data_IF_169222021311
#
_entry.id   IF_169222021311
#
_cell.length_a   1.000
_cell.length_b   1.000
_cell.length_c   1.000
_cell.angle_alpha   90.00
_cell.angle_beta   90.00
_cell.angle_gamma   90.00
#
_symmetry.space_group_name_H-M   'P 1'
#
loop_
_entity.id
_entity.type
_entity.pdbx_description
1 polymer ?
#
# COMPACT_ATOMS: atom_id res chain seq x y z
N UNK A 1 -23.31 -13.75 -1.49
CA UNK A 1 -22.37 -12.23 -1.65
C UNK A 1 -22.02 -12.94 -2.81
N UNK A 2 -22.80 -12.27 -4.01
CA UNK A 2 -21.60 -12.31 -5.70
C UNK A 2 -20.24 -12.03 -5.23
N UNK A 3 -19.44 -13.49 -5.50
CA UNK A 3 -18.13 -13.20 -5.62
C UNK A 3 -17.48 -12.04 -6.66
N UNK A 4 -16.80 -11.61 -6.47
CA UNK A 4 -15.98 -10.37 -6.82
C UNK A 4 -14.84 -10.72 -7.99
N UNK A 5 -14.86 -10.57 -9.10
CA UNK A 5 -13.42 -11.05 -9.85
C UNK A 5 -12.76 -10.33 -9.28
N UNK A 6 -11.20 -10.97 -8.78
CA UNK A 6 -10.12 -10.13 -8.97
C UNK A 6 -9.46 -9.40 -9.53
N UNK A 7 -8.55 -8.41 -9.05
CA UNK A 7 -8.50 -8.40 -7.40
C UNK A 7 -9.01 -7.85 -7.11
N UNK A 8 -9.36 -7.52 -5.71
CA UNK A 8 -10.33 -6.56 -4.70
C UNK A 8 -9.83 -5.47 -4.18
N UNK A 9 -10.60 -4.66 -4.02
CA UNK A 9 -10.14 -3.50 -4.02
C UNK A 9 -9.61 -3.11 -2.65
N UNK A 10 -7.98 -2.83 -2.86
CA UNK A 10 -7.66 -2.14 -1.76
C UNK A 10 -8.05 -1.76 -0.40
N UNK A 11 -8.57 -2.59 1.03
CA UNK A 11 -9.25 -2.52 2.11
C UNK A 11 -10.44 -2.56 1.93
N UNK A 12 -10.53 -3.48 0.80
CA UNK A 12 -11.76 -4.40 1.30
C UNK A 12 -11.77 -5.44 2.63
N UNK A 13 -12.87 -5.88 3.19
CA UNK A 13 -12.49 -6.81 4.47
C UNK A 13 -13.44 -7.82 3.88
N UNK A 14 -12.77 -8.80 3.77
CA UNK A 14 -13.25 -10.23 3.58
C UNK A 14 -14.77 -10.57 5.29
N UNK A 15 -15.75 -10.61 4.66
CA UNK A 15 -16.65 -11.00 5.68
C UNK A 15 -16.67 -12.52 6.95
N UNK A 16 -16.05 -12.96 6.57
CA UNK A 16 -15.76 -14.72 6.70
C UNK A 16 -14.53 -14.70 8.11
N UNK A 17 -13.56 -13.95 7.59
CA UNK A 17 -12.12 -13.97 8.15
C UNK A 17 -11.74 -12.42 8.54
N UNK A 18 -12.52 -11.64 7.96
CA UNK A 18 -11.94 -10.18 8.58
C UNK A 18 -10.76 -9.82 8.40
N UNK A 19 -9.80 -10.86 7.14
CA UNK A 19 -8.80 -10.19 6.30
C UNK A 19 -9.22 -8.70 5.56
N UNK A 20 -8.05 -8.62 5.43
CA UNK A 20 -8.19 -6.76 4.82
C UNK A 20 -7.38 -7.11 3.11
N UNK A 21 -7.64 -6.97 2.20
CA UNK A 21 -7.05 -6.56 0.84
C UNK A 21 -6.12 -5.78 1.00
N UNK A 22 -4.79 -5.80 0.56
CA UNK A 22 -3.89 -5.42 0.43
C UNK A 22 -2.95 -4.88 -0.60
N UNK A 23 -2.62 -4.01 -1.39
CA UNK A 23 -1.62 -4.09 -2.57
C UNK A 23 -0.44 -4.90 -2.34
N UNK A 24 0.08 -5.61 -3.57
CA UNK A 24 0.81 -6.36 -3.51
C UNK A 24 2.50 -5.85 -3.54
N UNK A 25 2.16 -4.72 -4.20
CA UNK A 25 3.64 -3.75 -4.03
C UNK A 25 3.92 -3.08 -2.79
N UNK A 26 2.63 -2.99 -2.31
CA UNK A 26 2.86 -2.16 -0.51
C UNK A 26 3.30 -3.24 0.11
N UNK A 27 2.85 -4.53 0.28
CA UNK A 27 3.56 -5.81 1.19
C UNK A 27 4.77 -5.76 0.91
N UNK A 28 5.00 -5.73 -0.42
CA UNK A 28 6.63 -6.16 -0.42
C UNK A 28 7.53 -4.57 -0.34
N UNK A 29 7.07 -3.83 -0.49
CA UNK A 29 7.82 -2.56 0.29
C UNK A 29 7.94 -2.63 1.76
N UNK A 30 7.35 -3.53 2.43
CA UNK A 30 7.44 -3.57 3.48
C UNK A 30 7.99 -4.31 4.46
N UNK A 31 8.41 -4.37 5.51
CA UNK A 31 9.06 -5.22 6.62
C UNK A 31 8.31 -6.29 6.76
N UNK A 32 7.29 -6.11 6.44
CA UNK A 32 5.85 -7.34 6.83
C UNK A 32 5.93 -8.82 5.77
N UNK A 33 7.16 -8.02 4.50
CA UNK A 33 7.23 -9.39 3.58
C UNK A 33 7.93 -10.48 4.23
N UNK A 34 7.54 -11.37 3.94
CA UNK A 34 7.75 -12.61 4.76
C UNK A 34 7.80 -13.23 6.27
N UNK A 35 7.22 -11.99 7.16
CA UNK A 35 7.43 -11.89 8.25
C UNK A 35 6.23 -12.16 9.09
N UNK A 36 5.11 -11.48 7.57
CA UNK A 36 3.73 -11.51 8.46
C UNK A 36 3.44 -12.61 6.99
N UNK A 37 1.85 -12.97 7.79
CA UNK A 37 0.72 -14.63 6.74
C UNK A 37 0.49 -13.18 6.28
N UNK A 38 0.62 -13.56 4.63
CA UNK A 38 -0.51 -13.00 3.50
C UNK A 38 -1.03 -14.41 2.92
N UNK A 39 -2.48 -14.29 2.44
CA UNK A 39 -3.15 -14.66 1.65
C UNK A 39 -3.86 -14.83 0.59
N UNK A 40 -3.93 -15.53 -0.16
CA UNK A 40 -4.57 -15.20 -1.65
C UNK A 40 -5.60 -15.96 -1.22
N UNK A 41 -6.45 -15.56 -2.42
CA UNK A 41 -8.06 -16.39 -2.35
C UNK A 41 -7.65 -16.78 -3.81
N UNK A 42 -8.77 -18.43 -3.81
CA UNK A 42 -8.47 -18.61 -4.87
C UNK A 42 -10.06 -19.41 -5.10
N UNK A 43 -10.93 -18.69 -5.86
CA UNK A 43 -12.38 -18.98 -5.89
C UNK A 43 -12.64 -20.73 -6.49
N UNK A 44 -11.71 -20.68 -7.66
CA UNK A 44 -11.62 -22.70 -7.97
C UNK A 44 -11.47 -23.30 -6.85
N UNK A 45 -10.82 -22.94 -5.69
CA UNK A 45 -10.23 -23.78 -4.63
C UNK A 45 -11.95 -24.14 -4.06
N UNK A 46 -12.33 -22.94 -3.50
CA UNK A 46 -13.87 -22.92 -3.26
C UNK A 46 -14.77 -23.64 -3.56
N UNK A 47 -15.33 -23.25 -4.99
CA UNK A 47 -15.79 -24.26 -5.82
C UNK A 47 -15.63 -25.55 -5.74
N UNK A 48 -14.44 -25.63 -5.71
CA UNK A 48 -14.15 -27.71 -5.81
C UNK A 48 -14.65 -27.77 -3.82
N UNK A 49 -15.04 -26.90 -3.19
CA UNK A 49 -15.25 -27.29 -1.79
C UNK A 49 -13.74 -27.34 -0.53
N UNK A 50 -12.62 -27.25 -1.35
CA UNK A 50 -11.24 -27.21 -0.83
C UNK A 50 -11.07 -25.84 -0.17
N UNK A 51 -10.38 -25.86 0.91
CA UNK A 51 -9.34 -24.26 1.66
C UNK A 51 -8.95 -23.17 0.52
N UNK A 52 -10.17 -22.13 0.28
CA UNK A 52 -9.78 -20.91 -0.45
C UNK A 52 -8.50 -20.29 -0.51
N UNK A 53 -7.88 -20.63 0.82
CA UNK A 53 -6.82 -19.64 1.43
C UNK A 53 -5.60 -20.24 1.17
N UNK A 54 -5.09 -19.54 0.51
CA UNK A 54 -3.33 -20.17 -0.52
C UNK A 54 -2.29 -19.31 0.76
N UNK A 55 -1.80 -19.77 1.71
CA UNK A 55 -0.42 -18.65 1.89
C UNK A 55 0.51 -18.64 1.26
N UNK A 56 0.81 -17.14 0.76
CA UNK A 56 2.08 -16.22 0.53
C UNK A 56 3.04 -16.57 1.73
N UNK A 57 4.25 -17.03 1.20
CA UNK A 57 5.57 -17.11 2.08
C UNK A 57 6.35 -15.75 1.74
N UNK A 58 5.94 -15.27 0.19
CA UNK A 58 6.88 -14.56 0.00
C UNK A 58 6.62 -13.42 -1.03
N UNK A 59 6.98 -11.95 -1.43
CA UNK A 59 6.46 -11.15 -2.52
C UNK A 59 7.96 -10.70 -2.78
N UNK A 60 8.30 -11.03 -4.14
CA UNK A 60 9.80 -10.59 -4.90
C UNK A 60 9.71 -9.62 -6.05
N UNK A 61 10.54 -8.89 -6.52
CA UNK A 61 10.57 -8.08 -7.67
C UNK A 61 10.50 -9.05 -8.96
N UNK A 62 9.94 -9.16 -9.58
CA UNK A 62 10.18 -10.08 -10.74
C UNK A 62 11.10 -9.31 -11.83
N UNK A 63 12.05 -10.09 -12.59
CA UNK A 63 13.27 -9.94 -13.43
C UNK A 63 12.99 -9.13 -14.52
N UNK A 64 11.96 -8.80 -14.74
CA UNK A 64 12.14 -7.80 -15.85
C UNK A 64 11.50 -6.44 -15.37
N UNK A 65 10.92 -6.10 -14.01
CA UNK A 65 10.61 -5.14 -13.79
C UNK A 65 8.87 -4.84 -13.65
N UNK A 66 8.96 -3.90 -13.00
CA UNK A 66 6.67 -3.34 -13.05
C UNK A 66 6.06 -4.87 -12.89
N UNK A 67 6.75 -6.31 -12.56
CA UNK A 67 5.81 -6.75 -11.88
C UNK A 67 6.50 -8.01 -10.66
N UNK A 68 5.38 -8.59 -9.85
CA UNK A 68 5.75 -9.07 -8.97
C UNK A 68 5.49 -10.66 -8.73
N UNK A 69 6.83 -11.41 -8.43
CA UNK A 69 6.68 -12.54 -8.34
C UNK A 69 6.42 -13.35 -6.61
N UNK A 70 4.96 -13.87 -6.86
CA UNK A 70 4.16 -14.04 -5.48
C UNK A 70 4.38 -15.63 -5.18
N UNK A 71 4.99 -15.84 -3.84
CA UNK A 71 5.63 -16.90 -3.52
C UNK A 71 4.76 -17.74 -2.86
N UNK A 72 4.28 -18.97 -2.98
CA UNK A 72 3.34 -19.59 -2.08
C UNK A 72 4.08 -21.01 -0.95
N UNK A 73 3.72 -20.63 0.18
CA UNK A 73 4.27 -21.76 0.77
C UNK A 73 4.25 -23.43 0.44
N UNK A 74 3.01 -23.60 -0.52
CA UNK A 74 2.87 -25.01 -1.25
C UNK A 74 4.16 -25.42 -1.89
N UNK A 75 5.02 -24.40 -2.31
CA UNK A 75 6.01 -23.97 -3.46
C UNK A 75 5.26 -23.73 -4.80
N UNK A 76 5.89 -23.09 -6.08
CA UNK A 76 5.69 -22.66 -7.08
C UNK A 76 5.37 -20.53 -6.69
N UNK A 77 4.91 -20.33 -8.01
CA UNK A 77 5.27 -18.53 -7.99
C UNK A 77 4.02 -17.90 -9.04
N UNK A 78 3.72 -17.28 -8.75
CA UNK A 78 2.68 -16.49 -9.66
C UNK A 78 3.13 -14.83 -9.73
N UNK A 79 3.29 -14.87 -10.97
CA UNK A 79 3.59 -13.40 -11.57
C UNK A 79 2.27 -12.61 -11.48
N UNK A 80 2.31 -11.25 -11.03
CA UNK A 80 1.29 -10.45 -11.10
C UNK A 80 1.72 -8.82 -11.31
N UNK A 81 0.88 -7.82 -11.95
CA UNK A 81 0.95 -6.57 -11.94
C UNK A 81 1.24 -5.75 -10.34
N UNK A 82 1.56 -4.35 -10.22
CA UNK A 82 1.51 -4.05 -9.06
C UNK A 82 0.26 -3.87 -8.25
N UNK A 83 -0.66 -3.72 -8.86
CA UNK A 83 -2.19 -3.22 -8.51
C UNK A 83 -2.46 -4.48 -8.04
N UNK A 84 -2.78 -5.55 -8.23
CA UNK A 84 -2.91 -6.83 -7.61
C UNK A 84 -3.20 -6.98 -6.17
N UNK A 85 -4.12 -7.60 -5.82
CA UNK A 85 -4.47 -7.80 -4.11
C UNK A 85 -4.58 -8.69 -3.58
N UNK A 86 -3.82 -9.24 -2.11
CA UNK A 86 -4.03 -10.48 -1.40
C UNK A 86 -4.85 -9.78 0.02
N UNK A 87 -4.50 -10.46 0.83
CA UNK A 87 -5.59 -10.53 2.00
C UNK A 87 -4.21 -10.40 3.15
N UNK A 88 -4.45 -10.07 4.23
CA UNK A 88 -3.58 -10.14 5.31
C UNK A 88 -4.58 -9.58 6.84
N UNK A 89 -4.36 -9.50 7.82
CA UNK A 89 -4.81 -9.60 9.05
C UNK A 89 -5.48 -8.26 9.07
N UNK A 90 -6.51 -7.61 10.15
CA UNK A 90 -6.68 -6.47 10.09
C UNK A 90 -5.55 -5.71 10.53
N UNK A 91 -4.89 -6.35 11.56
CA UNK A 91 -3.29 -5.57 12.33
C UNK A 91 -2.35 -5.31 11.38
N UNK A 92 -2.24 -6.14 10.12
CA UNK A 92 -0.92 -6.17 9.24
C UNK A 92 -1.28 -5.27 8.37
N UNK A 93 -2.56 -5.46 8.38
CA UNK A 93 -2.96 -4.27 6.79
C UNK A 93 -2.97 -2.49 7.78
N UNK A 94 -3.35 -2.45 9.20
CA UNK A 94 -2.67 -1.06 9.54
C UNK A 94 -1.59 -0.50 9.99
N UNK A 95 -0.76 -1.41 9.96
CA UNK A 95 0.94 -1.67 10.25
C UNK A 95 1.02 -0.90 8.82
N UNK A 96 0.74 -1.66 7.80
CA UNK A 96 0.64 -1.13 6.35
C UNK A 96 0.78 0.20 5.83
N UNK A 97 -0.48 0.40 6.56
CA UNK A 97 -1.11 1.90 6.29
C UNK A 97 -0.61 2.75 7.18
N UNK A 98 -0.05 2.56 8.32
CA UNK A 98 1.13 3.81 8.73
C UNK A 98 2.10 3.95 7.82
N UNK A 99 2.68 2.51 7.60
CA UNK A 99 4.06 2.54 7.14
C UNK A 99 4.44 3.51 5.85
N UNK A 100 2.73 3.45 4.87
CA UNK A 100 2.92 4.40 3.92
C UNK A 100 2.55 5.81 4.04
N UNK A 101 1.80 5.85 5.03
CA UNK A 101 1.60 7.24 5.59
C UNK A 101 3.00 7.97 6.15
N UNK A 102 3.75 7.42 6.59
CA UNK A 102 4.86 7.52 7.14
C UNK A 102 6.39 7.83 5.84
N UNK A 103 5.98 6.87 5.01
CA UNK A 103 6.87 6.70 3.74
C UNK A 103 6.34 8.20 2.60
N UNK A 104 4.94 8.40 2.77
CA UNK A 104 4.47 10.05 2.22
C UNK A 104 4.66 10.75 2.87
N UNK A 105 4.95 11.11 3.94
CA UNK A 105 5.32 12.51 4.78
C UNK A 105 6.74 12.53 4.66
N UNK A 106 7.81 11.41 4.59
CA UNK A 106 8.74 11.51 4.59
C UNK A 106 9.35 12.08 3.13
N UNK A 107 8.23 11.84 2.13
CA UNK A 107 8.68 12.54 0.62
C UNK A 107 8.42 13.51 0.91
N UNK A 108 7.13 14.19 1.14
CA UNK A 108 6.78 15.69 1.14
C UNK A 108 7.36 16.49 2.33
N UNK A 109 7.64 15.83 3.32
CA UNK A 109 8.83 16.41 4.44
C UNK A 109 9.72 17.21 4.36
N UNK A 110 10.40 16.57 3.11
CA UNK A 110 11.64 16.65 2.18
C UNK A 110 11.84 17.54 0.86
N UNK A 111 10.45 18.41 1.29
CA UNK A 111 10.14 19.32 0.33
C UNK A 111 10.43 20.57 1.13
N UNK A 112 10.61 20.78 2.05
CA UNK A 112 9.73 22.06 3.23
C UNK A 112 11.53 22.60 3.83
N UNK A 113 12.89 22.13 3.13
CA UNK A 113 14.28 22.32 3.47
C UNK A 113 14.92 23.29 2.38
N UNK A 114 14.49 24.26 2.07
CA UNK A 114 14.99 24.98 1.32
C UNK A 114 14.69 26.81 1.01
N UNK A 115 14.32 27.27 2.30
CA UNK A 115 13.76 28.26 1.80
C UNK A 115 15.18 28.97 3.06
N UNK A 116 16.49 29.21 2.64
CA UNK A 116 17.25 30.15 3.42
C UNK A 116 16.57 31.42 3.69
N UNK A 117 15.90 31.41 5.44
CA UNK A 117 15.13 32.37 5.73
C UNK A 117 16.29 33.66 6.38
N UNK A 118 16.73 34.42 5.42
CA UNK A 118 17.28 35.63 5.58
C UNK A 118 16.77 36.71 5.90
N UNK A 119 16.78 37.66 7.48
CA UNK A 119 16.26 38.33 7.94
C UNK A 119 15.23 39.55 7.38
N UNK A 120 15.85 39.73 6.17
CA UNK A 120 15.19 40.71 5.14
C UNK A 120 14.40 40.06 4.46
N UNK A 121 13.68 38.83 4.12
CA UNK A 121 12.62 38.10 3.23
C UNK A 121 11.57 38.14 4.22
N UNK A 122 11.44 38.43 5.61
CA UNK A 122 9.90 38.48 6.21
C UNK A 122 9.59 39.82 6.29
N UNK A 123 9.84 41.01 5.60
CA UNK A 123 9.89 42.22 5.63
C UNK A 123 9.38 42.27 4.06
N UNK A 124 9.76 41.83 3.56
CA UNK A 124 8.45 41.50 2.18
C UNK A 124 7.87 40.99 1.97
N UNK A 125 7.46 39.73 2.57
CA UNK A 125 6.23 39.07 3.07
C UNK A 125 5.01 40.04 3.57
N UNK A 126 6.05 41.19 4.24
CA UNK A 126 4.49 41.57 5.54
C UNK A 126 3.57 42.49 4.21
N UNK A 127 4.74 43.34 3.32
CA UNK A 127 4.55 44.08 2.54
C UNK A 127 3.71 43.46 1.27
N UNK A 128 4.03 42.47 1.15
CA UNK A 128 2.97 41.99 0.01
C UNK A 128 2.00 41.64 0.75
N UNK A 129 1.30 41.32 2.29
CA UNK A 129 0.24 41.05 2.48
C UNK A 129 -0.56 42.12 2.83
N UNK A 130 -0.10 43.30 2.60
CA UNK A 130 -0.54 44.88 3.58
C UNK A 130 -1.08 45.56 2.17
N UNK A 131 -0.80 45.02 1.24
CA UNK A 131 -1.60 45.76 -0.26
C UNK A 131 -2.80 45.76 -0.72
N UNK A 132 -3.29 43.99 -0.51
CA UNK A 132 -4.17 43.50 -0.78
C UNK A 132 -5.06 43.64 -0.08
N UNK A 133 -5.44 44.36 1.08
CA UNK A 133 -6.32 44.92 2.68
C UNK A 133 -6.34 46.28 1.82
N UNK A 134 -6.30 47.31 0.71
CA UNK A 134 -6.64 48.25 0.17
C UNK A 134 -7.15 48.25 -0.65
N UNK A 135 -7.56 47.23 -1.80
CA UNK A 135 -8.46 47.29 -2.82
C UNK A 135 -10.05 46.64 -2.71
N UNK A 136 -10.46 46.98 -1.87
CA UNK A 136 -11.85 47.14 -1.84
C UNK A 136 -12.35 48.50 -2.36
#
# INVERSE_FOLDING_TARGET
MKKQTLPYPPGFVEPTTGRVAVLVREYAASDLNGDAPAYWYSAQSEEWGLDPWRLVEGVDPHVHGGSFDVCFASGGTRTVGPLMTFFVSADHAQQLAVSRAASQMGRYGMRVVEVQQGPDDLKRLAALYSDDAKKG
#
